data_IF_684117923398
#
_entry.id   IF_684117923398
#
_cell.length_a   1.000
_cell.length_b   1.000
_cell.length_c   1.000
_cell.angle_alpha   90.00
_cell.angle_beta   90.00
_cell.angle_gamma   90.00
#
_symmetry.space_group_name_H-M   'P 1'
#
loop_
_entity.id
_entity.type
_entity.pdbx_description
1 polymer ?
#
# COMPACT_ATOMS: atom_id res chain seq x y z
N UNK A 1 -17.28 -19.81 -17.97
CA UNK A 1 -16.79 -19.02 -19.42
C UNK A 1 -16.79 -20.04 -20.50
N UNK A 2 -16.41 -19.08 -22.15
CA UNK A 2 -15.69 -19.71 -23.12
C UNK A 2 -14.32 -19.10 -23.29
N UNK A 3 -13.63 -20.16 -23.69
CA UNK A 3 -11.87 -19.24 -24.50
C UNK A 3 -11.39 -19.69 -25.14
N UNK A 4 -10.63 -19.19 -26.05
CA UNK A 4 -10.01 -19.33 -27.30
C UNK A 4 -8.90 -18.75 -27.34
N UNK A 5 -7.30 -19.38 -27.50
CA UNK A 5 -6.05 -18.89 -28.08
C UNK A 5 -5.79 -18.87 -29.54
N UNK A 6 -6.05 -18.47 -30.38
CA UNK A 6 -5.38 -17.69 -31.70
C UNK A 6 -4.17 -18.55 -32.01
N UNK A 7 -3.76 -18.71 -32.84
CA UNK A 7 -2.55 -18.77 -33.60
C UNK A 7 -1.71 -17.87 -33.40
N UNK A 8 -1.72 -16.86 -33.02
CA UNK A 8 -1.13 -15.43 -33.20
C UNK A 8 -0.78 -15.49 -31.68
N UNK A 9 -1.06 -16.02 -30.67
CA UNK A 9 -0.87 -16.32 -29.47
C UNK A 9 -1.90 -15.18 -28.61
N UNK A 10 -2.67 -14.86 -29.34
CA UNK A 10 -3.59 -14.04 -28.41
C UNK A 10 -4.55 -14.73 -27.71
N UNK A 11 -4.69 -14.50 -26.67
CA UNK A 11 -5.95 -15.07 -25.76
C UNK A 11 -7.09 -14.40 -25.36
N UNK A 12 -8.34 -15.33 -25.72
CA UNK A 12 -9.92 -14.95 -25.71
C UNK A 12 -10.16 -15.24 -24.63
N UNK A 13 -11.45 -14.34 -23.73
CA UNK A 13 -12.23 -14.84 -22.77
C UNK A 13 -13.65 -14.56 -23.04
N UNK A 14 -14.34 -14.94 -23.08
CA UNK A 14 -16.07 -14.67 -23.10
C UNK A 14 -16.72 -14.65 -21.38
N UNK A 15 -17.23 -13.85 -20.85
CA UNK A 15 -17.91 -13.58 -20.11
C UNK A 15 -19.26 -13.03 -20.26
N UNK A 16 -20.07 -12.80 -18.51
CA UNK A 16 -21.50 -12.00 -19.07
C UNK A 16 -21.33 -10.67 -19.31
N UNK A 17 -20.13 -9.90 -19.13
CA UNK A 17 -20.29 -8.51 -19.88
C UNK A 17 -19.72 -8.48 -20.76
N UNK A 18 -19.45 -9.59 -21.97
CA UNK A 18 -18.35 -9.63 -22.94
C UNK A 18 -17.37 -10.39 -23.02
N UNK A 19 -16.35 -10.15 -23.92
CA UNK A 19 -14.93 -10.63 -24.89
C UNK A 19 -13.79 -9.46 -24.37
N UNK A 20 -12.96 -10.21 -23.79
CA UNK A 20 -11.89 -10.02 -23.26
C UNK A 20 -10.64 -10.54 -24.31
N UNK A 21 -9.90 -9.97 -24.72
CA UNK A 21 -8.34 -10.02 -25.34
C UNK A 21 -7.53 -9.58 -25.20
N UNK A 22 -6.17 -10.35 -24.50
CA UNK A 22 -5.09 -9.66 -24.76
C UNK A 22 -3.89 -11.07 -25.16
N UNK A 23 -2.32 -10.71 -25.81
CA UNK A 23 -1.66 -10.95 -25.68
C UNK A 23 -0.65 -11.11 -24.67
N UNK A 24 -0.67 -12.69 -23.94
CA UNK A 24 0.24 -12.99 -22.50
C UNK A 24 1.89 -12.35 -22.84
N UNK A 25 2.69 -12.32 -23.80
CA UNK A 25 3.33 -12.19 -24.35
C UNK A 25 3.99 -10.52 -23.98
N UNK A 26 2.77 -9.96 -24.06
CA UNK A 26 2.90 -8.65 -24.26
C UNK A 26 2.58 -7.59 -23.14
N UNK A 27 2.60 -8.84 -21.38
CA UNK A 27 2.37 -8.65 -20.57
C UNK A 27 3.20 -8.05 -19.91
N UNK A 28 3.63 -6.75 -19.28
CA UNK A 28 4.57 -6.54 -18.64
C UNK A 28 4.19 -5.96 -17.26
N UNK A 29 5.38 -6.70 -16.23
CA UNK A 29 4.92 -6.02 -14.74
C UNK A 29 5.22 -4.38 -14.76
N UNK A 30 4.60 -4.12 -13.62
CA UNK A 30 5.00 -2.32 -13.39
C UNK A 30 6.44 -2.45 -12.42
N UNK A 31 7.38 -2.02 -12.69
CA UNK A 31 8.96 -2.35 -11.89
C UNK A 31 8.65 -1.37 -11.13
N UNK A 32 8.24 -0.18 -11.14
CA UNK A 32 7.97 0.84 -10.50
C UNK A 32 8.11 0.82 -8.53
N UNK A 33 8.14 0.96 -7.92
CA UNK A 33 8.47 0.45 -6.83
C UNK A 33 8.47 2.32 -6.34
N UNK A 34 7.29 1.96 -5.73
CA UNK A 34 6.81 3.32 -5.06
C UNK A 34 7.03 4.17 -3.81
N UNK A 35 7.64 5.16 -3.85
CA UNK A 35 8.17 5.29 -2.42
C UNK A 35 6.80 5.70 -1.48
N UNK A 36 6.99 4.98 -0.21
CA UNK A 36 6.48 5.17 0.74
C UNK A 36 6.56 6.37 1.85
N UNK A 37 4.79 6.39 1.99
CA UNK A 37 5.14 8.18 3.30
C UNK A 37 4.24 7.78 4.57
N UNK A 38 4.82 8.41 5.71
CA UNK A 38 3.87 8.56 6.72
C UNK A 38 2.77 10.12 5.76
N UNK A 39 1.27 9.59 6.40
CA UNK A 39 0.10 10.52 5.87
C UNK A 39 -0.19 10.99 7.10
N UNK A 40 -0.33 10.27 8.51
CA UNK A 40 -0.96 10.64 9.64
C UNK A 40 -0.24 9.78 10.89
N UNK A 41 0.16 10.85 12.03
CA UNK A 41 0.17 10.67 13.23
C UNK A 41 -0.83 10.97 14.31
N UNK A 42 -0.96 10.01 15.06
CA UNK A 42 -2.49 10.51 16.16
C UNK A 42 -1.82 9.78 17.36
N UNK A 43 -2.01 10.51 18.49
CA UNK A 43 -2.04 9.98 20.14
C UNK A 43 -3.59 9.68 20.71
N UNK A 44 -3.91 8.84 21.37
CA UNK A 44 -5.27 8.78 21.44
C UNK A 44 -6.75 8.49 20.47
N UNK A 45 -6.00 8.15 19.59
CA UNK A 45 -7.24 8.55 17.99
C UNK A 45 -7.12 9.67 17.99
N UNK A 46 -6.51 10.90 18.03
CA UNK A 46 -6.10 12.73 17.77
C UNK A 46 -5.10 12.92 17.09
N UNK A 47 -4.99 13.81 16.09
CA UNK A 47 -3.98 13.92 15.35
C UNK A 47 -3.13 14.90 16.36
N UNK A 48 -1.57 14.56 16.10
CA UNK A 48 -0.58 15.50 17.34
C UNK A 48 0.41 16.29 16.48
N UNK A 49 -0.49 17.75 16.12
CA UNK A 49 0.72 18.40 15.27
C UNK A 49 1.62 19.02 16.48
N UNK A 50 1.42 19.68 17.22
CA UNK A 50 2.16 19.82 18.01
C UNK A 50 3.30 19.11 18.52
N UNK A 51 3.55 17.75 18.68
CA UNK A 51 4.58 17.30 18.79
C UNK A 51 5.40 16.78 17.45
N UNK A 52 4.99 17.41 16.14
CA UNK A 52 5.90 16.59 14.96
C UNK A 52 6.10 18.61 14.78
N UNK A 53 8.07 18.69 14.84
CA UNK A 53 8.57 19.98 13.96
C UNK A 53 8.45 19.92 12.70
N UNK A 54 7.88 19.46 11.87
CA UNK A 54 7.91 19.15 10.26
C UNK A 54 6.71 18.18 9.96
N UNK A 55 6.50 18.21 8.82
CA UNK A 55 5.02 17.90 8.36
C UNK A 55 5.41 16.03 8.48
N UNK A 56 4.80 15.21 8.69
CA UNK A 56 4.51 13.85 9.39
C UNK A 56 5.12 13.08 7.67
N UNK A 57 5.17 13.40 6.63
CA UNK A 57 5.90 13.02 5.65
C UNK A 57 7.15 13.45 5.25
N UNK A 58 7.74 14.00 5.53
CA UNK A 58 8.97 14.24 6.00
C UNK A 58 9.29 14.42 7.28
N UNK A 59 8.97 13.67 8.50
CA UNK A 59 9.63 13.59 9.92
C UNK A 59 10.21 12.07 9.76
N UNK A 60 11.42 12.46 10.29
CA UNK A 60 12.40 11.24 10.45
C UNK A 60 12.49 10.89 11.75
N UNK A 61 11.92 11.95 12.77
CA UNK A 61 12.09 11.39 14.32
C UNK A 61 10.94 11.69 15.21
N UNK A 62 10.38 10.76 15.80
CA UNK A 62 9.09 11.25 16.50
C UNK A 62 9.34 10.94 18.06
N UNK A 63 9.47 11.77 18.71
CA UNK A 63 9.61 11.67 20.55
C UNK A 63 8.28 11.57 21.47
N UNK A 64 8.30 10.30 21.53
CA UNK A 64 6.90 10.23 22.46
C UNK A 64 7.20 10.39 24.41
N UNK A 65 6.55 10.73 25.08
CA UNK A 65 6.68 10.65 26.30
C UNK A 65 6.20 9.67 27.15
N UNK A 66 6.54 9.59 27.99
CA UNK A 66 5.73 8.35 29.14
C UNK A 66 4.15 8.13 29.30
N UNK A 67 4.00 8.90 28.56
CA UNK A 67 2.62 9.39 28.92
C UNK A 67 1.41 9.04 27.69
N UNK A 68 2.37 8.99 26.55
CA UNK A 68 1.74 8.63 25.15
C UNK A 68 1.79 7.15 24.90
N UNK A 69 1.27 6.32 25.54
CA UNK A 69 0.98 4.81 25.53
C UNK A 69 0.45 4.19 24.28
N UNK A 70 -0.28 5.00 23.71
CA UNK A 70 -1.46 4.70 22.49
C UNK A 70 -0.97 5.84 21.56
N UNK A 71 -0.63 5.54 20.50
CA UNK A 71 -0.13 5.88 19.30
C UNK A 71 -0.71 5.02 17.86
N UNK A 72 -1.04 5.85 17.15
CA UNK A 72 -1.30 5.10 15.49
C UNK A 72 -0.21 5.93 14.23
N UNK A 73 0.00 5.34 13.17
CA UNK A 73 0.12 6.27 12.13
C UNK A 73 -0.83 5.28 10.65
N UNK A 74 -0.15 6.45 9.70
CA UNK A 74 -1.24 5.94 8.88
C UNK A 74 0.47 6.31 7.46
N UNK A 75 -0.06 5.34 6.63
CA UNK A 75 1.21 5.33 5.39
C UNK A 75 0.09 5.16 3.97
N UNK A 76 1.21 5.59 2.91
CA UNK A 76 0.97 4.83 1.76
C UNK A 76 1.70 5.14 1.13
N UNK A 77 1.84 4.45 -0.15
CA UNK A 77 2.67 4.54 -1.39
C UNK A 77 1.99 5.12 -2.43
N UNK A 78 2.60 6.24 -3.05
CA UNK A 78 2.57 7.68 -4.11
C UNK A 78 2.37 6.62 -5.47
N UNK A 79 1.99 5.90 -5.28
CA UNK A 79 1.37 5.26 -6.89
C UNK A 79 -0.14 5.11 -7.27
N UNK A 80 -0.20 5.84 -8.02
CA UNK A 80 -1.65 6.19 -8.63
C UNK A 80 -1.77 5.64 -9.67
N UNK A 81 -1.78 4.60 -10.78
CA UNK A 81 -1.64 3.63 -11.45
C UNK A 81 -2.81 2.31 -11.19
N UNK A 82 -2.78 1.51 -9.65
CA UNK A 82 -3.47 0.70 -9.13
C UNK A 82 -3.72 1.04 -7.38
N UNK A 83 -3.59 2.12 -7.11
CA UNK A 83 -3.54 2.23 -5.36
C UNK A 83 -4.08 1.43 -4.73
N UNK A 84 -5.33 0.22 -5.21
CA UNK A 84 -6.02 -0.53 -4.70
C UNK A 84 -5.09 -1.88 -4.65
N UNK A 85 -4.01 -2.12 -5.57
CA UNK A 85 -3.16 -3.33 -5.36
C UNK A 85 -1.89 -3.17 -4.83
N UNK A 86 -1.73 -2.01 -4.06
CA UNK A 86 -0.92 -1.95 -3.03
C UNK A 86 -0.92 -2.91 -1.81
N UNK A 87 0.44 -3.67 -2.10
CA UNK A 87 0.47 -4.57 -0.67
C UNK A 87 1.08 -3.82 0.48
N UNK A 88 0.91 -3.53 1.50
CA UNK A 88 1.86 -2.99 2.43
C UNK A 88 2.33 -4.43 3.53
N UNK A 89 4.06 -3.82 4.21
CA UNK A 89 3.67 -4.18 5.15
C UNK A 89 4.98 -3.05 6.15
N UNK A 90 4.54 -3.16 7.41
CA UNK A 90 5.12 -2.87 8.37
C UNK A 90 6.21 -3.71 10.08
N UNK A 91 6.81 -2.85 10.52
CA UNK A 91 7.60 -3.76 12.22
C UNK A 91 8.07 -2.90 12.34
N UNK A 92 7.46 -2.85 13.84
CA UNK A 92 8.37 -1.63 14.78
C UNK A 92 9.41 -2.20 15.06
N UNK A 93 10.62 -1.79 14.90
CA UNK A 93 11.99 -3.16 15.35
C UNK A 93 12.35 -2.54 16.60
N UNK A 94 12.20 -3.41 17.74
CA UNK A 94 12.27 -4.05 19.44
C UNK A 94 11.17 -3.85 19.53
N UNK A 95 10.53 -3.84 19.02
CA UNK A 95 9.02 -4.02 19.75
C UNK A 95 8.05 -5.54 18.87
N UNK A 96 8.10 -5.71 17.42
CA UNK A 96 7.54 -6.39 16.68
C UNK A 96 8.53 -7.72 16.50
N UNK A 97 8.18 -8.95 16.42
CA UNK A 97 9.16 -10.30 15.94
C UNK A 97 9.25 -9.99 14.54
N UNK A 98 8.50 -10.12 13.44
CA UNK A 98 8.38 -10.49 12.55
C UNK A 98 7.31 -9.23 11.64
N UNK A 99 7.41 -9.11 10.37
CA UNK A 99 6.49 -7.82 9.68
C UNK A 99 4.69 -8.48 9.66
N UNK A 100 4.33 -7.21 10.04
CA UNK A 100 3.07 -7.25 10.05
C UNK A 100 2.07 -7.12 8.21
N UNK A 101 1.30 -7.67 8.05
CA UNK A 101 1.04 -7.30 6.75
C UNK A 101 -0.55 -6.77 6.79
N UNK A 102 -1.09 -5.56 6.76
CA UNK A 102 -2.18 -5.03 6.91
C UNK A 102 -3.02 -5.51 5.68
N UNK A 103 -4.01 -6.30 5.78
CA UNK A 103 -4.57 -6.66 4.79
C UNK A 103 -5.64 -5.53 3.76
N UNK A 104 -4.39 -4.50 3.22
CA UNK A 104 -5.08 -3.80 2.44
C UNK A 104 -5.61 -2.16 3.28
N UNK A 105 -5.39 -2.59 4.59
CA UNK A 105 -5.33 -1.36 5.63
C UNK A 105 -3.97 -0.26 5.79
N UNK A 106 -4.08 0.91 5.21
CA UNK A 106 -3.20 1.61 5.32
C UNK A 106 -2.62 2.44 6.96
N UNK A 107 -3.17 1.61 8.37
CA UNK A 107 -3.05 1.87 9.70
C UNK A 107 -2.50 0.84 10.62
N UNK A 108 -1.31 1.50 11.20
CA UNK A 108 -1.04 0.97 12.38
C UNK A 108 -0.93 1.02 13.47
#
# INVERSE_FOLDING_TARGET
>A
GAYYKCRSGEMYFGGVYGLNRFLPAAITANPEIPPVVLTAFKIFEKPAPGRLTTAISAADTIVLSTDDDFFSFEFAALDYAFPAKNQYAYMMEGFDKDWLYPEGRRYA
#
